data_IF_640212955825
#
_entry.id   IF_640212955825
#
_cell.length_a   1.000
_cell.length_b   1.000
_cell.length_c   1.000
_cell.angle_alpha   90.00
_cell.angle_beta   90.00
_cell.angle_gamma   90.00
#
_symmetry.space_group_name_H-M   'P 1'
#
loop_
_entity.id
_entity.type
_entity.pdbx_description
1 polymer ?
#
# COMPACT_ATOMS: atom_id res chain seq x y z
N UNK A 1 9.15 -6.84 -68.47
CA UNK A 1 10.16 -6.45 -68.03
C UNK A 1 10.41 -6.29 -66.85
N UNK A 2 11.14 -6.46 -65.74
CA UNK A 2 11.05 -6.27 -64.47
C UNK A 2 11.80 -5.17 -63.92
N UNK A 3 11.31 -4.29 -63.29
CA UNK A 3 12.50 -3.11 -62.57
C UNK A 3 12.21 -2.95 -61.04
N UNK A 4 13.10 -3.80 -60.48
CA UNK A 4 13.07 -2.98 -58.72
C UNK A 4 13.82 -2.59 -58.25
N UNK A 5 13.13 -1.49 -57.79
CA UNK A 5 13.34 -0.32 -57.14
C UNK A 5 13.17 -0.19 -55.68
N UNK A 6 14.83 -0.86 -55.13
CA UNK A 6 14.70 -0.90 -53.84
C UNK A 6 15.18 0.13 -53.19
N UNK A 7 13.78 0.87 -52.17
CA UNK A 7 14.20 2.03 -50.99
C UNK A 7 14.39 1.13 -49.98
N UNK A 8 15.75 1.47 -49.70
CA UNK A 8 16.92 1.11 -48.46
C UNK A 8 15.86 1.58 -46.99
N UNK A 9 15.12 0.75 -46.51
CA UNK A 9 14.47 0.63 -45.37
C UNK A 9 15.99 1.94 -44.43
N UNK A 10 15.05 3.38 -43.87
CA UNK A 10 15.76 3.77 -42.29
C UNK A 10 14.87 3.62 -41.60
N UNK A 11 15.44 2.08 -40.97
CA UNK A 11 14.77 1.66 -39.42
C UNK A 11 14.99 2.83 -38.58
N UNK A 12 14.33 3.72 -38.07
CA UNK A 12 14.81 4.68 -37.16
C UNK A 12 14.21 3.87 -35.57
N UNK A 13 15.04 3.25 -35.17
CA UNK A 13 14.96 2.76 -34.09
C UNK A 13 14.72 3.83 -32.93
N UNK A 14 13.78 4.21 -32.18
CA UNK A 14 13.55 5.16 -31.45
C UNK A 14 13.43 4.20 -30.03
N UNK A 15 15.02 4.44 -29.80
CA UNK A 15 15.23 3.62 -28.58
C UNK A 15 14.71 4.51 -27.29
N UNK A 16 13.53 4.05 -27.18
CA UNK A 16 12.60 4.64 -26.08
C UNK A 16 13.56 4.59 -24.21
N UNK A 17 14.17 5.13 -24.19
CA UNK A 17 14.69 5.55 -22.91
C UNK A 17 14.08 5.25 -21.53
N UNK A 18 14.11 3.39 -20.98
CA UNK A 18 13.68 2.58 -19.73
C UNK A 18 14.02 3.71 -18.86
N UNK A 19 13.67 5.08 -18.49
CA UNK A 19 14.25 5.39 -17.10
C UNK A 19 13.08 5.05 -15.89
N UNK A 20 13.90 3.59 -16.04
CA UNK A 20 13.84 3.01 -14.64
C UNK A 20 13.84 4.01 -13.46
N UNK A 21 12.77 5.04 -13.39
CA UNK A 21 12.77 5.75 -11.91
C UNK A 21 12.31 4.72 -10.84
N UNK A 22 13.34 4.43 -10.19
CA UNK A 22 13.23 3.51 -8.73
C UNK A 22 13.04 4.86 -8.10
N UNK A 23 11.07 4.93 -7.97
CA UNK A 23 10.73 5.55 -6.56
C UNK A 23 11.12 5.31 -5.36
N UNK A 24 11.96 5.44 -4.98
CA UNK A 24 12.08 4.98 -3.37
C UNK A 24 10.84 5.11 -2.59
N UNK A 25 10.86 4.07 -2.06
CA UNK A 25 9.67 4.01 -0.96
C UNK A 25 9.47 5.10 -0.14
N UNK A 26 8.61 6.25 0.58
CA UNK A 26 8.73 7.37 1.53
C UNK A 26 8.86 6.50 2.63
N UNK A 27 10.26 6.49 3.56
CA UNK A 27 10.92 5.96 4.81
C UNK A 27 9.75 6.83 5.77
N UNK A 28 9.58 5.60 6.75
CA UNK A 28 8.56 6.19 7.38
C UNK A 28 9.39 7.39 8.63
N UNK A 29 8.46 8.57 8.72
CA UNK A 29 8.81 9.86 9.57
C UNK A 29 8.69 9.11 11.28
N UNK A 30 9.49 9.71 11.81
CA UNK A 30 9.60 9.15 13.64
C UNK A 30 8.38 9.17 14.21
N UNK A 31 7.03 10.19 14.03
CA UNK A 31 6.01 10.32 14.20
C UNK A 31 4.90 9.08 13.43
N UNK A 32 5.15 8.37 12.53
CA UNK A 32 4.72 7.94 12.01
C UNK A 32 4.27 6.12 12.63
N UNK A 33 2.82 5.90 12.33
CA UNK A 33 2.59 4.58 13.42
C UNK A 33 2.66 3.65 12.35
N UNK A 34 3.32 2.60 12.28
CA UNK A 34 3.91 1.69 11.96
C UNK A 34 3.60 0.37 12.50
N UNK A 35 2.60 -0.36 11.88
CA UNK A 35 1.99 -1.40 11.76
C UNK A 35 1.89 -2.77 11.48
N UNK A 36 2.62 -4.08 11.60
CA UNK A 36 2.84 -5.18 10.74
C UNK A 36 3.35 -4.52 8.91
N UNK A 37 4.45 -3.81 8.78
CA UNK A 37 5.07 -3.47 7.97
C UNK A 37 4.26 -2.12 7.15
N UNK A 38 2.98 -1.97 7.46
CA UNK A 38 2.43 -1.02 7.00
C UNK A 38 2.24 0.25 7.72
N UNK A 39 2.20 1.64 7.17
CA UNK A 39 2.23 3.14 7.99
C UNK A 39 0.99 3.29 7.81
N UNK A 40 0.56 3.97 9.12
CA UNK A 40 -0.66 4.30 8.70
C UNK A 40 -0.97 6.27 9.41
N UNK A 41 0.05 6.54 8.91
CA UNK A 41 0.58 8.09 9.27
C UNK A 41 1.13 8.43 10.32
N UNK A 42 1.03 9.74 10.44
CA UNK A 42 1.79 10.55 11.87
C UNK A 42 0.58 10.66 12.83
N UNK A 43 1.10 10.87 13.68
CA UNK A 43 0.17 11.39 15.45
C UNK A 43 -1.15 10.80 15.04
N UNK A 44 -1.19 9.36 15.08
CA UNK A 44 -2.50 8.27 15.52
C UNK A 44 -2.40 8.41 17.55
N UNK A 45 -3.36 8.47 17.66
CA UNK A 45 -3.94 8.38 19.17
C UNK A 45 -4.17 7.33 19.33
N UNK A 46 -4.34 6.55 20.74
CA UNK A 46 -4.27 5.62 21.07
C UNK A 46 -5.57 4.34 20.87
N UNK A 47 -6.54 5.04 20.97
CA UNK A 47 -7.96 4.35 20.11
C UNK A 47 -7.91 4.06 18.47
N UNK A 48 -7.07 4.89 17.64
CA UNK A 48 -6.86 4.28 16.57
C UNK A 48 -5.78 3.50 16.71
N UNK A 49 -4.97 3.49 17.16
CA UNK A 49 -3.59 2.68 17.35
C UNK A 49 -4.56 0.93 17.67
N UNK A 50 -4.86 1.10 18.63
CA UNK A 50 -5.43 0.34 19.05
C UNK A 50 -6.42 -0.63 18.25
N UNK A 51 -7.57 0.14 17.68
CA UNK A 51 -8.59 -0.37 16.77
C UNK A 51 -7.25 -0.69 15.18
N UNK A 52 -6.47 -0.59 14.96
CA UNK A 52 -5.72 -1.26 13.70
C UNK A 52 -4.98 -2.39 14.36
N UNK A 53 -4.00 -2.34 15.06
CA UNK A 53 -3.77 -3.96 16.23
C UNK A 53 -5.05 -5.18 16.11
N UNK A 54 -6.26 -4.81 16.55
CA UNK A 54 -7.29 -6.02 16.51
C UNK A 54 -7.97 -5.66 15.07
N UNK A 55 -7.84 -5.25 14.29
CA UNK A 55 -7.91 -4.87 12.83
C UNK A 55 -7.40 -6.31 11.65
N UNK A 56 -5.99 -5.93 11.91
CA UNK A 56 -4.69 -6.72 11.51
C UNK A 56 -4.94 -8.31 11.97
N UNK A 57 -5.10 -7.98 13.34
CA UNK A 57 -5.36 -9.71 13.59
C UNK A 57 -6.70 -10.34 13.58
N UNK A 58 -7.37 -9.27 12.90
CA UNK A 58 -8.42 -9.71 12.24
C UNK A 58 -8.34 -9.79 11.19
N UNK A 59 -7.61 -9.53 10.43
CA UNK A 59 -7.24 -9.79 8.98
C UNK A 59 -6.52 -11.01 8.55
N UNK A 60 -5.84 -11.42 9.47
CA UNK A 60 -4.70 -12.85 9.31
C UNK A 60 -5.69 -14.28 10.21
N UNK A 61 -7.21 -13.83 10.36
CA UNK A 61 -8.19 -14.90 10.96
C UNK A 61 -8.65 -15.03 12.18
N UNK A 62 -7.74 -14.19 12.77
CA UNK A 62 -7.79 -13.67 14.66
C UNK A 62 -9.24 -12.36 14.75
N UNK A 63 -10.35 -12.82 14.75
CA UNK A 63 -11.51 -11.59 14.80
C UNK A 63 -11.63 -11.22 16.37
N UNK A 64 -11.14 -9.99 16.17
CA UNK A 64 -10.04 -9.40 17.91
C UNK A 64 -10.94 -8.25 17.94
N UNK A 65 -12.32 -7.78 17.08
CA UNK A 65 -12.96 -6.49 16.98
C UNK A 65 -13.68 -6.29 18.86
N UNK A 66 -12.98 -5.19 19.36
CA UNK A 66 -13.81 -4.81 20.47
C UNK A 66 -14.95 -3.96 20.08
N UNK A 67 -16.23 -4.54 20.27
CA UNK A 67 -17.41 -4.13 20.23
C UNK A 67 -17.98 -2.34 20.68
N UNK A 68 -17.35 -2.70 22.34
CA UNK A 68 -17.60 -1.38 22.89
C UNK A 68 -17.07 0.14 22.49
N UNK A 69 -15.62 -0.49 22.10
CA UNK A 69 -14.69 0.90 21.73
C UNK A 69 -14.97 1.15 19.88
N UNK A 70 -15.99 -0.24 19.34
CA UNK A 70 -16.31 0.13 17.96
C UNK A 70 -17.60 1.17 17.73
N UNK A 71 -18.15 0.77 18.84
CA UNK A 71 -19.29 1.58 18.60
C UNK A 71 -19.31 3.05 19.22
N UNK A 72 -18.41 3.26 20.13
CA UNK A 72 -18.44 4.63 21.61
C UNK A 72 -16.80 5.29 21.00
N UNK A 73 -15.89 4.98 20.13
CA UNK A 73 -14.64 5.70 19.56
C UNK A 73 -14.46 5.57 17.93
N UNK A 74 -14.81 6.73 17.67
CA UNK A 74 -14.65 6.71 16.12
C UNK A 74 -13.39 6.35 15.42
N UNK A 75 -12.13 6.79 16.51
CA UNK A 75 -11.12 6.69 15.93
C UNK A 75 -10.53 4.90 16.22
N UNK A 76 -10.91 4.38 16.91
CA UNK A 76 -10.94 3.03 17.37
C UNK A 76 -11.38 1.94 16.09
N UNK A 77 -12.75 2.47 15.74
CA UNK A 77 -13.58 2.41 14.57
C UNK A 77 -12.92 2.33 13.34
N UNK A 78 -12.53 3.55 12.86
CA UNK A 78 -11.43 4.03 11.64
C UNK A 78 -10.22 3.34 11.76
N UNK A 79 -9.43 3.05 12.89
CA UNK A 79 -8.20 2.22 13.46
C UNK A 79 -8.77 0.89 13.12
N UNK A 80 -9.32 0.19 13.11
CA UNK A 80 -10.26 -1.62 13.07
C UNK A 80 -10.04 -1.56 11.43
N UNK A 81 -11.02 -0.28 11.15
CA UNK A 81 -11.31 -0.89 9.54
C UNK A 81 -10.24 -0.93 8.75
N UNK A 82 -9.32 0.58 8.87
CA UNK A 82 -8.16 0.94 8.43
C UNK A 82 -7.08 -0.55 8.46
N UNK A 83 -6.81 -1.07 9.90
CA UNK A 83 -6.22 -2.53 10.10
C UNK A 83 -6.77 -3.40 9.03
N UNK A 84 -7.76 -3.73 9.25
CA UNK A 84 -8.91 -4.78 8.35
C UNK A 84 -8.41 -4.78 6.79
N UNK A 85 -8.19 -3.49 6.43
CA UNK A 85 -8.03 -3.85 5.32
C UNK A 85 -6.12 -3.34 4.26
N UNK A 86 -5.33 -2.83 4.91
CA UNK A 86 -4.19 -2.66 5.05
C UNK A 86 -3.34 -4.14 5.26
N UNK A 87 -3.83 -4.38 6.61
CA UNK A 87 -3.26 -5.93 6.36
C UNK A 87 -3.80 -7.26 5.92
N UNK A 88 -4.84 -7.12 4.97
CA UNK A 88 -5.34 -8.22 4.67
C UNK A 88 -4.04 -8.59 3.39
N UNK A 89 -3.79 -10.32 3.17
CA UNK A 89 -2.63 -11.25 2.76
C UNK A 89 -1.15 -10.72 3.51
N UNK A 90 -1.10 -10.32 4.44
CA UNK A 90 0.12 -10.87 5.28
C UNK A 90 0.25 -12.11 5.96
N UNK A 91 -0.59 -13.29 5.03
CA UNK A 91 -0.26 -14.26 5.91
C UNK A 91 0.83 -14.77 5.51
N UNK A 92 2.24 -14.88 6.29
CA UNK A 92 3.37 -14.94 5.70
C UNK A 92 3.62 -16.42 6.74
#
# INVERSE_FOLDING_TARGET
MKKRIIVKGVLFVVITSMFAACVGSPKASPNDFVYNNHNFGPNRNLEYKAGVVDGCKTSSGDYTKNHGKFKLSEDYHSGWEHGRLKCKGNER
#
